data_IF_091976129143
#
_entry.id   IF_091976129143
#
_cell.length_a   1.000
_cell.length_b   1.000
_cell.length_c   1.000
_cell.angle_alpha   90.00
_cell.angle_beta   90.00
_cell.angle_gamma   90.00
#
_symmetry.space_group_name_H-M   'P 1'
#
loop_
_entity.id
_entity.type
_entity.pdbx_description
1 polymer ?
#
# COMPACT_ATOMS: atom_id res chain seq x y z
N UNK A 1 21.68 -2.99 -17.94
CA UNK A 1 20.91 -2.95 -16.96
C UNK A 1 20.19 -4.14 -17.11
N UNK A 2 20.67 -5.57 -16.49
CA UNK A 2 19.85 -6.78 -17.06
C UNK A 2 18.55 -6.84 -16.47
N UNK A 3 17.68 -6.49 -17.11
CA UNK A 3 16.08 -7.29 -16.38
C UNK A 3 16.36 -8.81 -16.25
N UNK A 4 16.18 -8.88 -14.47
CA UNK A 4 16.14 -10.48 -14.07
C UNK A 4 14.44 -10.95 -14.21
N UNK A 5 14.80 -11.88 -15.21
CA UNK A 5 13.34 -12.48 -15.19
C UNK A 5 12.72 -12.88 -13.72
N UNK A 6 11.49 -12.02 -13.34
CA UNK A 6 10.84 -12.52 -12.17
C UNK A 6 9.76 -13.08 -12.37
N UNK A 7 9.67 -14.58 -12.64
CA UNK A 7 8.87 -15.24 -12.96
C UNK A 7 8.96 -16.63 -11.77
N UNK A 8 9.61 -16.78 -11.15
CA UNK A 8 10.02 -17.46 -9.41
C UNK A 8 8.56 -17.07 -8.42
N UNK A 9 7.68 -17.81 -8.19
CA UNK A 9 7.03 -17.89 -7.11
C UNK A 9 7.81 -18.18 -5.87
N UNK A 10 9.03 -18.07 -5.91
CA UNK A 10 10.21 -18.10 -4.63
C UNK A 10 10.15 -16.42 -4.26
N UNK A 11 9.37 -15.19 -4.65
CA UNK A 11 9.78 -14.22 -4.55
C UNK A 11 8.60 -13.49 -3.87
N UNK A 12 7.88 -14.03 -3.35
CA UNK A 12 6.43 -13.59 -2.36
C UNK A 12 6.71 -13.85 -0.88
N UNK A 13 8.40 -14.21 -0.48
CA UNK A 13 8.56 -14.15 1.09
C UNK A 13 8.86 -12.72 1.44
N UNK A 14 8.38 -12.73 2.91
CA UNK A 14 8.47 -11.61 3.65
C UNK A 14 9.72 -11.03 3.28
N UNK A 15 11.08 -11.72 3.69
CA UNK A 15 12.55 -11.67 3.35
C UNK A 15 12.97 -10.47 2.22
N UNK A 16 12.57 -11.25 1.01
CA UNK A 16 12.62 -10.77 -0.12
C UNK A 16 12.03 -9.30 0.01
N UNK A 17 10.39 -9.17 -0.03
CA UNK A 17 9.37 -8.02 -0.24
C UNK A 17 10.56 -6.85 0.74
N UNK A 18 10.23 -7.60 1.68
CA UNK A 18 11.27 -6.30 2.66
C UNK A 18 12.40 -6.16 2.25
N UNK A 19 13.26 -6.59 1.31
CA UNK A 19 14.36 -6.35 0.56
C UNK A 19 13.77 -5.31 -0.37
N UNK A 20 12.89 -5.61 -1.57
CA UNK A 20 12.42 -4.71 -2.52
C UNK A 20 11.89 -3.69 -1.92
N UNK A 21 11.26 -3.37 -0.67
CA UNK A 21 10.97 -1.95 -0.33
C UNK A 21 11.93 -1.31 0.26
N UNK A 22 13.37 -1.50 0.41
CA UNK A 22 14.35 -1.54 1.16
C UNK A 22 15.18 -0.55 0.31
N UNK A 23 15.17 -1.57 -0.44
CA UNK A 23 15.50 -1.06 -2.34
C UNK A 23 15.06 0.33 -2.18
N UNK A 24 13.43 0.02 -2.78
CA UNK A 24 12.87 1.19 -3.65
C UNK A 24 12.83 2.37 -2.64
N UNK A 25 12.93 2.48 -1.47
CA UNK A 25 13.05 3.39 -0.43
C UNK A 25 14.45 4.35 -0.39
N UNK A 26 15.26 2.92 -0.31
CA UNK A 26 16.92 3.69 -0.78
C UNK A 26 16.91 4.52 -2.00
N UNK A 27 16.22 4.37 -2.99
CA UNK A 27 16.59 4.68 -4.31
C UNK A 27 15.90 6.10 -4.49
N UNK A 28 14.34 5.86 -3.50
CA UNK A 28 13.52 7.35 -3.57
C UNK A 28 14.01 8.21 -2.67
N UNK A 29 14.73 8.08 -1.57
CA UNK A 29 15.69 9.00 -0.92
C UNK A 29 16.60 9.69 -1.58
N UNK A 30 17.11 9.55 -2.74
CA UNK A 30 17.81 9.75 -3.95
C UNK A 30 17.22 11.11 -4.95
N UNK A 31 16.06 11.32 -4.97
CA UNK A 31 14.98 11.86 -5.71
C UNK A 31 15.00 13.54 -5.18
N UNK A 32 15.06 14.34 -6.14
CA UNK A 32 14.54 16.09 -5.86
C UNK A 32 14.07 16.25 -4.29
N UNK A 33 12.56 15.62 -4.20
CA UNK A 33 11.56 15.48 -3.44
C UNK A 33 11.86 14.91 -2.41
N UNK A 34 12.90 14.00 -2.26
CA UNK A 34 13.32 13.47 -0.97
C UNK A 34 14.97 14.21 -0.72
N UNK A 35 15.56 14.47 -1.36
CA UNK A 35 16.85 14.79 -1.27
C UNK A 35 16.60 16.05 -0.02
N UNK A 36 15.96 15.46 1.40
CA UNK A 36 16.77 16.51 2.56
C UNK A 36 18.23 16.16 2.67
N UNK A 37 18.75 17.50 3.39
CA UNK A 37 19.85 17.02 4.01
C UNK A 37 20.35 15.91 4.59
N UNK A 38 21.30 14.94 4.13
CA UNK A 38 20.93 13.72 4.68
C UNK A 38 20.66 13.26 6.15
N UNK A 39 21.31 14.79 7.19
CA UNK A 39 20.74 14.72 8.56
C UNK A 39 19.32 14.32 8.90
N UNK A 40 18.41 14.42 7.83
CA UNK A 40 17.01 14.93 7.97
C UNK A 40 16.31 14.06 7.46
N UNK A 41 17.05 12.22 7.53
CA UNK A 41 15.94 11.29 6.85
C UNK A 41 14.90 11.12 8.31
N UNK A 42 13.53 11.05 8.02
CA UNK A 42 12.36 11.38 8.88
C UNK A 42 12.06 9.56 9.05
N UNK A 43 12.28 8.52 7.90
CA UNK A 43 12.16 7.20 8.61
C UNK A 43 12.90 6.62 9.36
N UNK A 44 12.81 5.47 9.72
CA UNK A 44 13.62 4.30 11.18
C UNK A 44 14.64 3.61 9.90
N UNK A 45 16.00 4.00 9.99
CA UNK A 45 16.97 2.91 9.99
C UNK A 45 17.46 1.85 10.52
N UNK A 46 18.01 0.90 10.37
CA UNK A 46 18.14 0.03 10.80
C UNK A 46 19.96 -0.04 11.39
N UNK A 47 20.89 -1.20 11.99
CA UNK A 47 21.87 -0.69 12.68
C UNK A 47 23.14 -0.74 11.28
N UNK A 48 22.77 -1.16 10.16
CA UNK A 48 23.47 -1.06 8.60
C UNK A 48 23.26 -0.01 7.83
N UNK A 49 22.29 1.10 8.39
CA UNK A 49 22.07 2.51 7.83
C UNK A 49 20.81 2.23 6.83
N UNK A 50 20.09 1.27 6.42
CA UNK A 50 18.89 0.63 5.28
C UNK A 50 18.16 1.45 6.50
N UNK A 51 17.31 1.45 5.25
CA UNK A 51 15.36 1.19 6.04
C UNK A 51 15.17 0.45 6.22
N UNK A 52 14.52 0.96 7.81
CA UNK A 52 13.92 -0.06 8.50
C UNK A 52 12.38 -0.60 8.27
N UNK A 53 12.09 -1.15 7.36
CA UNK A 53 10.77 -1.27 6.54
C UNK A 53 10.05 -3.01 7.02
N UNK A 54 8.67 -2.80 7.40
CA UNK A 54 8.01 -3.97 8.17
C UNK A 54 7.33 -4.07 7.11
N UNK A 55 7.52 -5.68 6.91
CA UNK A 55 6.12 -6.36 5.71
C UNK A 55 5.84 -7.17 6.66
N UNK A 56 4.44 -7.58 6.11
CA UNK A 56 3.09 -8.68 6.71
C UNK A 56 2.48 -9.08 5.26
N UNK A 57 2.89 -10.32 5.20
CA UNK A 57 2.40 -11.04 4.16
C UNK A 57 0.97 -11.78 4.37
N UNK A 58 -0.23 -11.96 4.04
CA UNK A 58 -1.52 -12.74 3.79
C UNK A 58 -1.93 -13.22 2.97
N UNK A 59 -1.99 -14.51 2.20
CA UNK A 59 -2.43 -15.45 2.06
C UNK A 59 -3.85 -16.24 1.48
N UNK A 60 -4.74 -15.68 1.27
CA UNK A 60 -6.20 -15.48 1.12
C UNK A 60 -6.27 -16.50 0.08
N UNK A 61 -8.04 -17.04 0.41
CA UNK A 61 -8.58 -17.04 -1.01
C UNK A 61 -9.49 -15.71 -1.58
N UNK A 62 -10.21 -16.05 -2.82
CA UNK A 62 -10.06 -14.54 -2.88
C UNK A 62 -11.66 -13.82 -2.63
N UNK A 63 -12.46 -15.41 -2.26
CA UNK A 63 -13.35 -14.78 -1.50
C UNK A 63 -13.71 -14.78 -0.23
N UNK A 64 -12.39 -14.79 0.32
CA UNK A 64 -12.19 -14.46 1.83
C UNK A 64 -11.92 -13.21 2.32
N UNK A 65 -13.22 -13.19 3.22
CA UNK A 65 -13.81 -11.76 4.07
C UNK A 65 -12.53 -10.85 4.98
N UNK A 66 -11.74 -9.86 4.27
CA UNK A 66 -10.95 -9.01 5.05
C UNK A 66 -11.40 -8.84 5.97
N UNK A 67 -12.49 -8.52 6.19
CA UNK A 67 -13.47 -7.65 7.51
C UNK A 67 -13.83 -8.53 8.69
N UNK A 68 -13.71 -9.50 8.61
CA UNK A 68 -14.38 -11.02 9.24
C UNK A 68 -13.57 -10.42 10.57
N UNK A 69 -14.50 -9.96 11.73
CA UNK A 69 -14.36 -9.83 13.15
C UNK A 69 -13.87 -8.40 12.99
N UNK A 70 -13.32 -7.78 12.26
CA UNK A 70 -13.10 -6.07 12.51
C UNK A 70 -14.34 -5.06 12.29
N UNK A 71 -15.62 -5.84 11.80
CA UNK A 71 -16.58 -4.85 11.37
C UNK A 71 -17.62 -4.73 12.92
N UNK A 72 -17.60 -3.22 13.20
CA UNK A 72 -17.94 -3.43 14.76
C UNK A 72 -19.24 -3.09 14.73
N UNK A 73 -19.87 -3.81 15.26
CA UNK A 73 -21.74 -4.37 15.22
C UNK A 73 -22.65 -2.54 15.93
N UNK A 74 -21.27 -2.17 16.60
CA UNK A 74 -22.13 -0.91 16.74
C UNK A 74 -21.82 0.65 16.21
N UNK A 75 -21.38 0.23 14.52
CA UNK A 75 -21.46 0.74 13.47
C UNK A 75 -22.27 0.01 12.15
N UNK A 76 -23.40 -0.14 12.34
CA UNK A 76 -23.55 -0.98 11.41
C UNK A 76 -23.60 0.25 10.02
N UNK A 77 -22.88 -0.43 8.47
CA UNK A 77 -23.48 -0.17 7.66
C UNK A 77 -21.90 0.18 6.50
N UNK A 78 -20.88 0.51 7.31
CA UNK A 78 -19.95 1.12 7.06
C UNK A 78 -18.90 -0.30 6.51
N UNK A 79 -18.57 -0.48 5.36
CA UNK A 79 -18.23 -1.58 4.88
C UNK A 79 -16.99 -1.28 4.03
N UNK A 80 -16.01 -1.57 4.82
CA UNK A 80 -14.32 -1.33 3.80
C UNK A 80 -14.52 -1.96 2.65
N UNK A 81 -13.81 -1.93 1.96
CA UNK A 81 -13.26 -2.30 -0.05
C UNK A 81 -12.85 -3.52 0.79
N UNK A 82 -13.55 -4.27 0.13
CA UNK A 82 -13.12 -5.65 0.31
C UNK A 82 -12.62 -6.71 -1.57
N UNK A 83 -12.16 -7.82 -1.27
CA UNK A 83 -11.42 -8.01 -2.66
C UNK A 83 -12.22 -7.86 -3.73
N UNK A 84 -13.18 -8.06 -3.97
CA UNK A 84 -14.52 -7.83 -4.63
C UNK A 84 -14.43 -6.55 -5.42
N UNK A 85 -14.59 -5.66 -4.28
CA UNK A 85 -14.38 -4.22 -4.60
C UNK A 85 -13.19 -3.69 -5.01
N UNK A 86 -12.59 -4.22 -4.84
CA UNK A 86 -11.09 -3.53 -5.26
C UNK A 86 -10.37 -4.19 -6.78
N UNK A 87 -11.24 -5.55 -6.83
CA UNK A 87 -10.93 -6.22 -8.30
C UNK A 87 -12.04 -5.18 -9.08
N UNK A 88 -13.16 -4.92 -8.94
CA UNK A 88 -14.06 -4.57 -9.74
C UNK A 88 -14.02 -3.11 -10.35
N UNK A 89 -13.48 -1.76 -9.30
CA UNK A 89 -12.68 -1.15 -9.31
C UNK A 89 -11.38 -1.10 -10.11
N UNK A 90 -10.42 -2.09 -10.16
CA UNK A 90 -9.60 -1.97 -11.48
C UNK A 90 -10.15 -2.31 -12.29
N UNK A 91 -10.26 -3.54 -12.79
CA UNK A 91 -11.20 -4.08 -14.14
C UNK A 91 -11.93 -3.19 -14.59
N UNK A 92 -12.62 -2.33 -13.98
CA UNK A 92 -13.79 -1.41 -15.01
C UNK A 92 -13.33 0.29 -14.88
N UNK A 93 -11.89 0.76 -14.26
CA UNK A 93 -11.34 1.72 -14.58
C UNK A 93 -10.78 1.97 -15.58
N UNK A 94 -9.60 0.96 -15.92
CA UNK A 94 -8.60 1.01 -16.37
C UNK A 94 -9.23 0.54 -18.06
N UNK A 95 -9.86 1.18 -18.71
CA UNK A 95 -9.98 1.42 -19.99
C UNK A 95 -9.05 2.06 -20.70
N UNK A 96 -7.89 2.54 -20.30
CA UNK A 96 -6.82 2.39 -21.06
C UNK A 96 -5.58 1.20 -21.27
N UNK A 97 -5.45 0.99 -22.39
CA UNK A 97 -4.87 0.07 -23.21
C UNK A 97 -3.27 -0.62 -22.05
N UNK A 98 -3.21 0.98 -21.61
CA UNK A 98 -1.73 1.06 -20.15
C UNK A 98 -2.13 1.30 -19.18
N UNK A 99 -1.44 0.67 -17.98
CA UNK A 99 -1.49 1.30 -16.52
C UNK A 99 -0.69 2.54 -16.46
N UNK A 100 -0.55 3.38 -15.70
CA UNK A 100 -0.50 4.56 -15.77
C UNK A 100 1.47 4.82 -15.40
N UNK A 101 2.18 3.24 -15.40
CA UNK A 101 3.70 2.98 -15.99
C UNK A 101 3.76 2.79 -17.19
N UNK A 102 2.58 2.42 -18.22
CA UNK A 102 2.84 2.39 -19.82
C UNK A 102 3.21 0.65 -20.19
N UNK A 103 2.50 -0.16 -19.29
CA UNK A 103 2.15 -1.55 -19.43
C UNK A 103 1.03 -1.76 -19.89
N UNK A 104 0.98 -2.58 -20.88
CA UNK A 104 -0.26 -3.78 -21.10
C UNK A 104 -0.86 -4.55 -20.16
N UNK A 105 -2.16 -4.10 -19.34
CA UNK A 105 -3.22 -4.41 -18.26
C UNK A 105 -3.82 -5.34 -19.36
N UNK A 106 -3.65 -6.55 -17.90
CA UNK A 106 -4.80 -7.55 -18.10
C UNK A 106 -6.47 -7.30 -18.40
N UNK A 107 -6.37 -6.04 -17.72
CA UNK A 107 -8.03 -5.24 -17.99
C UNK A 107 -8.54 -4.94 -19.18
N UNK A 108 -7.73 -5.18 -20.12
CA UNK A 108 -8.35 -4.85 -21.81
C UNK A 108 -9.38 -5.16 -21.71
N UNK A 109 -10.17 -6.11 -21.47
CA UNK A 109 -11.75 -5.89 -21.31
C UNK A 109 -11.91 -6.14 -19.63
N UNK A 110 -13.36 -5.21 -19.62
CA UNK A 110 -13.61 -5.66 -18.10
C UNK A 110 -13.96 -6.89 -17.75
N UNK A 111 -13.03 -7.42 -16.73
CA UNK A 111 -13.64 -8.88 -16.35
C UNK A 111 -14.19 -8.69 -14.96
N UNK A 112 -15.01 -9.94 -14.34
CA UNK A 112 -15.74 -9.88 -13.42
C UNK A 112 -15.49 -10.56 -12.43
N UNK A 113 -15.48 -10.27 -11.25
CA UNK A 113 -15.40 -10.91 -10.15
C UNK A 113 -14.66 -12.35 -10.12
N UNK A 114 -16.31 -13.16 -10.75
CA UNK A 114 -16.68 -14.63 -11.05
C UNK A 114 -15.16 -14.73 -11.71
N UNK A 115 -14.75 -14.25 -12.97
CA UNK A 115 -13.54 -14.36 -14.04
C UNK A 115 -12.52 -14.93 -13.35
N UNK A 116 -12.22 -13.82 -11.97
CA UNK A 116 -11.32 -13.61 -10.94
C UNK A 116 -11.25 -14.77 -10.40
N UNK A 117 -11.92 -14.57 -9.88
CA UNK A 117 -12.47 -16.37 -8.78
C UNK A 117 -12.13 -18.13 -9.76
N UNK A 118 -12.26 -17.86 -10.97
CA UNK A 118 -11.74 -18.80 -11.97
C UNK A 118 -10.46 -19.05 -12.55
N UNK A 119 -9.58 -17.73 -12.44
CA UNK A 119 -8.31 -17.77 -12.99
C UNK A 119 -7.47 -17.70 -11.95
N UNK A 120 -7.60 -16.94 -10.88
CA UNK A 120 -6.58 -16.61 -9.49
C UNK A 120 -7.31 -17.29 -8.41
N UNK A 121 -6.43 -18.60 -7.83
CA UNK A 121 -6.63 -19.34 -6.55
C UNK A 121 -6.76 -18.68 -5.31
N UNK A 122 -6.09 -17.71 -5.72
CA UNK A 122 -5.27 -16.92 -4.15
C UNK A 122 -5.20 -15.48 -4.02
N UNK A 123 -5.14 -14.80 -3.53
CA UNK A 123 -4.81 -13.44 -3.17
C UNK A 123 -3.86 -13.44 -2.25
N UNK A 124 -2.61 -12.80 -3.19
CA UNK A 124 -1.45 -12.82 -1.56
C UNK A 124 -1.35 -11.08 -0.87
N UNK A 125 -2.15 -10.47 -0.26
CA UNK A 125 -1.92 -9.34 0.82
C UNK A 125 -0.70 -8.73 1.16
N UNK A 126 0.00 -8.18 0.70
CA UNK A 126 1.22 -7.36 1.37
C UNK A 126 0.67 -6.06 2.36
N UNK A 127 0.67 -5.70 3.47
CA UNK A 127 1.03 -4.64 4.29
C UNK A 127 2.35 -4.04 4.56
N UNK A 128 2.50 -3.20 4.28
CA UNK A 128 3.95 -2.27 4.41
C UNK A 128 3.68 -1.29 5.23
N UNK A 129 4.87 -1.16 6.50
CA UNK A 129 5.11 0.24 7.08
C UNK A 129 6.24 0.52 7.32
N UNK A 130 6.80 1.79 6.93
CA UNK A 130 7.89 2.21 6.92
C UNK A 130 7.86 3.34 8.39
N UNK A 131 7.98 3.15 8.80
CA UNK A 131 8.72 3.20 10.87
C UNK A 131 8.98 4.59 10.59
N UNK A 132 8.68 6.02 11.39
CA UNK A 132 9.25 7.25 11.41
C UNK A 132 10.61 7.25 12.13
N UNK A 133 11.53 7.75 11.95
CA UNK A 133 12.78 7.88 12.69
C UNK A 133 12.84 7.70 14.23
N UNK A 134 13.06 7.35 15.09
CA UNK A 134 13.32 7.53 16.46
C UNK A 134 13.32 9.05 17.15
N UNK A 135 14.35 9.73 16.46
CA UNK A 135 14.75 10.86 16.94
C UNK A 135 14.00 11.71 16.88
N UNK A 136 12.98 11.54 15.40
CA UNK A 136 11.77 12.37 15.83
C UNK A 136 10.64 12.16 16.33
N UNK A 137 10.42 11.11 16.92
CA UNK A 137 9.73 10.70 17.75
C UNK A 137 10.04 11.06 19.05
N UNK A 138 11.14 11.27 19.01
CA UNK A 138 11.77 11.70 20.75
C UNK A 138 11.13 13.46 21.14
N UNK A 139 11.81 13.96 19.82
CA UNK A 139 11.49 15.38 19.38
C UNK A 139 10.36 15.95 18.99
N UNK A 140 9.05 14.58 19.10
CA UNK A 140 8.00 15.07 19.45
C UNK A 140 7.38 14.91 20.20
N UNK A 141 7.68 14.09 21.26
CA UNK A 141 7.98 14.05 23.28
C UNK A 141 8.09 15.12 23.83
N UNK A 142 9.45 15.57 23.55
CA UNK A 142 9.94 16.41 23.88
C UNK A 142 8.81 17.56 23.59
N UNK A 143 8.65 17.70 22.48
CA UNK A 143 7.86 19.06 21.81
C UNK A 143 6.02 19.60 22.70
N UNK A 144 5.93 17.94 23.06
CA UNK A 144 4.85 18.18 23.81
C UNK A 144 5.05 18.09 25.14
N UNK A 145 6.32 17.61 25.44
CA UNK A 145 6.10 17.92 27.35
C UNK A 145 6.54 18.91 28.11
N UNK A 146 7.55 19.85 26.33
CA UNK A 146 7.64 21.14 27.34
C UNK A 146 6.93 22.56 27.23
N UNK A 147 5.32 22.16 26.84
CA UNK A 147 4.63 23.09 26.89
C UNK A 147 4.73 24.36 25.81
N UNK A 148 6.13 24.50 25.05
CA UNK A 148 6.53 25.06 23.96
C UNK A 148 5.44 25.55 23.18
N UNK A 149 5.27 26.13 22.61
CA UNK A 149 4.38 25.98 21.27
C UNK A 149 5.61 26.22 20.32
N UNK A 150 5.92 24.77 19.94
CA UNK A 150 6.66 24.20 18.55
C UNK A 150 5.86 24.51 17.82
N UNK A 151 5.79 24.47 16.62
CA UNK A 151 5.00 24.75 15.56
C UNK A 151 4.25 22.82 15.46
N UNK A 152 3.51 22.57 14.72
CA UNK A 152 2.87 21.14 15.17
C UNK A 152 3.37 20.72 13.32
N UNK A 153 3.56 22.10 12.43
CA UNK A 153 3.70 21.92 11.13
C UNK A 153 4.76 20.94 10.68
N UNK A 154 5.91 20.83 11.66
CA UNK A 154 7.42 19.86 11.61
C UNK A 154 6.18 18.38 11.45
N UNK A 155 5.54 18.21 12.74
CA UNK A 155 5.32 16.85 12.83
C UNK A 155 4.79 16.55 11.64
N UNK A 156 3.29 17.33 10.80
CA UNK A 156 2.56 17.07 9.75
C UNK A 156 3.10 16.92 8.90
N UNK A 157 4.08 17.38 8.86
CA UNK A 157 5.11 17.56 7.03
C UNK A 157 6.04 15.81 6.90
N UNK A 158 6.66 15.67 8.79
CA UNK A 158 6.92 14.66 8.80
C UNK A 158 6.29 13.39 8.13
N UNK A 159 4.86 13.57 8.81
CA UNK A 159 4.20 12.40 8.18
C UNK A 159 3.73 12.44 7.12
N UNK A 160 3.36 13.41 6.23
CA UNK A 160 3.47 13.32 5.12
C UNK A 160 4.11 13.18 4.02
N UNK A 161 5.43 13.37 4.44
CA UNK A 161 7.11 12.92 3.90
C UNK A 161 7.10 11.42 3.77
N UNK A 162 6.92 11.12 4.68
CA UNK A 162 7.32 9.49 4.99
C UNK A 162 5.91 8.29 4.21
N UNK A 163 4.81 9.09 4.59
CA UNK A 163 3.65 8.34 3.76
C UNK A 163 3.88 8.72 2.16
N UNK A 164 4.16 9.79 1.36
CA UNK A 164 4.53 10.16 0.34
C UNK A 164 5.56 9.09 -0.14
N UNK A 165 6.74 8.80 0.39
CA UNK A 165 7.89 7.59 0.39
C UNK A 165 7.29 6.55 -0.11
N UNK A 166 6.22 6.01 1.40
CA UNK A 166 5.57 4.72 1.07
C UNK A 166 4.71 4.55 -0.36
N UNK A 167 4.12 5.62 -0.47
CA UNK A 167 2.92 5.18 -1.52
C UNK A 167 3.86 5.32 -2.55
N UNK A 168 4.87 6.01 -3.14
CA UNK A 168 5.89 6.09 -4.07
C UNK A 168 6.50 4.70 -4.01
N UNK A 169 7.03 3.80 -2.95
CA UNK A 169 7.75 2.67 -2.74
C UNK A 169 6.78 1.56 -3.14
N UNK A 170 5.00 1.67 -2.84
CA UNK A 170 4.39 0.46 -3.22
C UNK A 170 4.17 0.65 -4.62
N UNK A 171 4.26 1.63 -5.19
CA UNK A 171 3.94 1.81 -6.34
C UNK A 171 5.08 0.87 -7.43
N UNK A 172 6.23 1.18 -6.97
CA UNK A 172 7.77 0.69 -7.34
C UNK A 172 7.63 -0.99 -7.16
N UNK A 173 7.50 -1.39 -6.36
CA UNK A 173 7.10 -2.42 -5.93
C UNK A 173 6.23 -3.17 -6.57
N UNK A 174 5.02 -2.80 -7.08
CA UNK A 174 3.87 -2.95 -7.48
C UNK A 174 4.39 -3.53 -9.31
N UNK A 175 5.19 -2.51 -9.90
CA UNK A 175 5.43 -2.66 -11.05
C UNK A 175 6.75 -3.67 -11.16
N UNK A 176 7.35 -4.01 -9.96
CA UNK A 176 8.50 -5.20 -9.91
C UNK A 176 7.78 -6.43 -10.06
N UNK A 177 6.81 -6.63 -9.28
CA UNK A 177 5.87 -7.72 -8.92
C UNK A 177 5.05 -8.15 -10.23
N UNK A 178 4.54 -7.08 -11.35
CA UNK A 178 3.63 -7.39 -12.39
C UNK A 178 4.41 -8.42 -13.00
N UNK A 179 3.65 -9.36 -13.42
CA UNK A 179 4.30 -10.41 -14.33
C UNK A 179 2.94 -10.66 -14.97
N UNK A 180 3.58 -11.68 -16.04
CA UNK A 180 2.67 -11.77 -17.54
C UNK A 180 1.50 -13.50 -16.46
N UNK A 181 1.95 -13.57 -15.47
CA UNK A 181 1.14 -14.80 -14.48
C UNK A 181 0.33 -14.40 -13.74
N UNK A 182 0.59 -13.15 -13.21
CA UNK A 182 -0.53 -12.44 -11.80
C UNK A 182 -0.99 -10.95 -12.12
N UNK A 183 -1.80 -10.60 -11.03
CA UNK A 183 -2.27 -9.23 -11.23
C UNK A 183 -1.62 -8.43 -10.01
N UNK A 184 -1.12 -7.02 -10.20
CA UNK A 184 -0.94 -6.52 -9.21
C UNK A 184 -1.64 -5.22 -8.68
N UNK A 185 -2.14 -5.17 -7.96
CA UNK A 185 -2.76 -4.17 -7.49
C UNK A 185 -2.59 -3.39 -6.45
N UNK A 186 -1.65 -2.27 -6.74
CA UNK A 186 -1.13 -1.57 -5.45
C UNK A 186 -2.06 -0.45 -5.29
N UNK A 187 -2.22 -0.62 -3.54
CA UNK A 187 -2.91 0.13 -2.85
C UNK A 187 -2.30 1.42 -2.02
N UNK A 188 -2.23 2.44 -2.74
CA UNK A 188 -1.46 3.50 -2.34
C UNK A 188 -2.92 4.58 -1.40
N UNK A 189 -2.55 5.59 -0.70
CA UNK A 189 -3.11 6.31 -0.50
C UNK A 189 -4.37 7.19 -1.07
N UNK A 190 -4.39 7.41 -2.11
CA UNK A 190 -4.84 7.76 -3.67
C UNK A 190 -5.66 6.89 -4.00
N UNK A 191 -5.44 5.95 -4.39
CA UNK A 191 -6.30 4.45 -4.60
C UNK A 191 -7.37 4.06 -3.89
N UNK A 192 -6.70 3.57 -2.25
CA UNK A 192 -7.57 3.40 -1.45
C UNK A 192 -8.93 4.36 -1.00
N UNK A 193 -8.82 5.92 -1.26
CA UNK A 193 -9.70 6.71 -1.37
C UNK A 193 -10.48 6.80 -2.50
N UNK A 194 -10.33 6.26 -3.77
CA UNK A 194 -10.95 6.03 -4.52
C UNK A 194 -12.01 4.52 -5.04
N UNK A 195 -11.12 3.42 -3.80
CA UNK A 195 -11.93 2.76 -4.45
C UNK A 195 -13.16 2.73 -3.13
N UNK A 196 -12.82 3.47 -1.97
CA UNK A 196 -13.75 3.79 -1.01
C UNK A 196 -14.97 4.67 -1.65
N UNK A 197 -14.62 5.57 -2.44
CA UNK A 197 -15.54 6.68 -2.86
C UNK A 197 -16.53 6.01 -4.23
N UNK A 198 -15.57 4.93 -5.05
CA UNK A 198 -16.39 4.61 -6.03
C UNK A 198 -17.26 3.15 -5.96
N UNK A 199 -16.05 1.92 -5.45
CA UNK A 199 -16.82 0.61 -5.37
C UNK A 199 -17.57 0.89 -4.09
N UNK A 200 -17.48 1.13 -3.33
CA UNK A 200 -18.37 0.97 -2.06
C UNK A 200 -19.66 2.21 -2.14
N UNK A 201 -20.97 1.42 -1.94
CA UNK A 201 -22.24 2.12 -2.23
C UNK A 201 -22.38 3.33 -1.12
N UNK A 202 -22.70 4.80 -0.96
CA UNK A 202 -22.45 5.79 -0.95
C UNK A 202 -23.15 5.54 0.78
N UNK A 203 -24.17 4.99 1.16
CA UNK A 203 -25.02 4.36 2.10
C UNK A 203 -24.32 2.86 3.01
N UNK A 204 -22.98 2.69 2.69
CA UNK A 204 -21.62 2.48 3.60
C UNK A 204 -20.39 3.43 3.57
N UNK A 205 -21.02 4.30 3.59
CA UNK A 205 -19.69 5.29 3.35
C UNK A 205 -19.82 6.16 4.48
N UNK A 206 -19.45 6.42 5.30
CA UNK A 206 -19.27 6.94 6.87
C UNK A 206 -17.80 7.36 7.42
N UNK A 207 -17.92 8.48 8.01
CA UNK A 207 -16.86 8.91 9.02
C UNK A 207 -16.34 7.69 9.90
N UNK A 208 -15.41 7.43 9.32
CA UNK A 208 -14.82 6.07 10.28
C UNK A 208 -14.35 6.79 11.68
N UNK A 209 -14.97 7.10 12.44
CA UNK A 209 -14.52 7.28 14.12
C UNK A 209 -13.23 6.55 14.60
N UNK A 210 -12.33 6.40 14.09
CA UNK A 210 -10.86 5.64 14.61
C UNK A 210 -9.52 6.95 13.80
N UNK A 211 -8.31 5.93 13.87
CA UNK A 211 -7.47 6.80 13.28
C UNK A 211 -7.46 6.72 11.71
N UNK A 212 -8.33 6.61 10.90
CA UNK A 212 -8.43 6.62 9.67
C UNK A 212 -9.08 7.31 8.89
N UNK A 213 -8.40 8.77 9.09
CA UNK A 213 -8.81 9.87 8.10
C UNK A 213 -8.34 9.98 6.93
N UNK A 214 -9.11 9.30 6.13
CA UNK A 214 -9.36 9.43 4.41
C UNK A 214 -9.60 8.21 3.56
N UNK A 215 -10.07 7.14 3.98
CA UNK A 215 -10.42 5.51 3.19
C UNK A 215 -10.75 4.44 4.40
N UNK A 216 -11.63 4.01 4.12
CA UNK A 216 -12.12 2.72 4.41
C UNK A 216 -11.16 1.33 4.15
N UNK A 217 -9.75 1.37 4.18
CA UNK A 217 -9.14 0.29 4.09
C UNK A 217 -7.82 1.01 5.38
N UNK A 218 -7.73 -0.53 5.85
CA UNK A 218 -6.84 -0.46 6.97
C UNK A 218 -4.99 -0.70 6.56
N UNK A 219 -4.45 0.48 6.88
CA UNK A 219 -3.36 0.27 6.06
C UNK A 219 -2.69 0.38 4.56
N UNK A 220 -1.19 0.54 4.69
CA UNK A 220 -0.81 0.71 2.96
C UNK A 220 -0.67 -0.67 2.70
N UNK A 221 -1.10 -0.99 1.99
CA UNK A 221 -1.32 -2.40 1.62
C UNK A 221 -0.66 -2.45 -0.32
N UNK A 222 -1.03 -3.93 -0.57
CA UNK A 222 -0.59 -4.24 -1.85
C UNK A 222 -1.09 -5.62 -2.01
N UNK A 223 -2.06 -6.07 -2.91
CA UNK A 223 -2.49 -6.87 -3.54
C UNK A 223 -2.14 -7.38 -4.51
N UNK A 224 -1.22 -8.78 -4.61
CA UNK A 224 -0.81 -9.37 -5.72
C UNK A 224 -2.19 -11.01 -6.05
N UNK A 225 -2.81 -10.80 -7.21
CA UNK A 225 -3.44 -11.77 -7.26
C UNK A 225 -2.30 -12.77 -8.15
N UNK A 226 -2.10 -14.36 -8.12
CA UNK A 226 -1.13 -15.23 -8.76
C UNK A 226 -2.09 -16.51 -9.26
N UNK A 227 -1.77 -16.99 -10.53
CA UNK A 227 -2.57 -17.71 -10.99
C UNK A 227 -1.44 -19.05 -10.84
N UNK A 228 -1.07 -19.26 -9.61
CA UNK A 228 -0.22 -20.70 -9.55
C UNK A 228 -1.37 -21.94 -9.25
N UNK A 229 -1.20 -22.48 -9.86
CA UNK A 229 -1.85 -23.75 -10.26
C UNK A 229 -1.34 -25.01 -9.12
#
# INVERSE_FOLDING_TARGET
MERRKMSDPSILTVEKITGLFKDRVAELQEEPEFQWKRESIKYAVDDTGDPSVKVAIGNVPLDYDLWKGLRNPAVVGISPAGLKEIWEYHAHRRRARVDEYGRQTIFQIPKSFEYAQKTFKRVVIISVMLPFSHKVIQNYQQAVSDERNRSSYIFRRMYEDVNLMANKAIGRVGIDLASVEGVVLAMDDDRVTKVSEEAVPLTHQGDSHGPSKGGNYPQKSLAVLMGLG
#
